data_IF_533612691636
#
_entry.id   IF_533612691636
#
_cell.length_a   1.000
_cell.length_b   1.000
_cell.length_c   1.000
_cell.angle_alpha   90.00
_cell.angle_beta   90.00
_cell.angle_gamma   90.00
#
_symmetry.space_group_name_H-M   'P 1'
#
loop_
_entity.id
_entity.type
_entity.pdbx_description
1 polymer ?
#
# COMPACT_ATOMS: atom_id res chain seq x y z
N UNK A 1 2.14 -35.26 15.42
CA UNK A 1 1.26 -33.95 15.03
C UNK A 1 1.81 -32.98 13.95
N UNK A 2 1.82 -32.59 13.07
CA UNK A 2 2.31 -31.40 12.07
C UNK A 2 2.62 -30.33 12.98
N UNK A 3 3.85 -29.65 12.73
CA UNK A 3 4.12 -28.71 13.31
C UNK A 3 3.94 -27.68 13.49
N UNK A 4 3.59 -26.39 14.47
CA UNK A 4 2.81 -25.31 13.87
C UNK A 4 3.54 -24.36 13.00
N UNK A 5 2.78 -24.16 12.02
CA UNK A 5 3.45 -22.97 11.08
C UNK A 5 3.80 -21.58 11.82
N UNK A 6 4.62 -21.20 11.41
CA UNK A 6 5.83 -19.84 11.80
C UNK A 6 5.23 -18.74 10.93
N UNK A 7 4.78 -17.43 11.32
CA UNK A 7 4.57 -16.15 10.35
C UNK A 7 5.15 -15.30 10.89
N UNK A 8 6.21 -15.17 10.06
CA UNK A 8 7.04 -13.73 10.33
C UNK A 8 6.02 -12.60 9.59
N UNK A 9 5.63 -11.27 10.80
CA UNK A 9 4.88 -10.37 9.84
C UNK A 9 5.42 -9.02 9.78
N UNK A 10 6.25 -8.59 8.98
CA UNK A 10 7.20 -7.27 8.82
C UNK A 10 5.97 -5.96 8.41
N UNK A 11 5.85 -5.21 9.64
CA UNK A 11 4.70 -4.15 9.66
C UNK A 11 5.11 -3.16 10.50
N UNK A 12 4.74 -2.12 10.33
CA UNK A 12 4.64 -0.53 11.39
C UNK A 12 4.81 -1.26 12.78
N UNK A 13 4.66 -0.20 13.90
CA UNK A 13 4.93 -0.66 15.24
C UNK A 13 3.34 -1.37 15.92
N UNK A 14 2.90 -2.25 16.13
CA UNK A 14 1.67 -2.73 16.38
C UNK A 14 1.30 -1.55 17.25
N UNK A 15 1.74 -0.95 18.15
CA UNK A 15 1.48 -0.39 19.06
C UNK A 15 0.78 1.19 18.19
N UNK A 16 0.82 1.35 17.32
CA UNK A 16 0.09 2.48 16.26
C UNK A 16 -0.99 1.84 15.05
N UNK A 17 -1.45 0.82 15.09
CA UNK A 17 -2.13 0.09 14.44
C UNK A 17 -3.80 0.11 14.47
N UNK A 18 -4.57 0.89 13.93
CA UNK A 18 -6.03 0.79 14.43
C UNK A 18 -6.48 -0.50 14.19
N UNK A 19 -7.06 -1.07 15.41
CA UNK A 19 -7.51 -2.35 15.07
C UNK A 19 -8.44 -2.64 14.33
N UNK A 20 -9.36 -1.86 14.20
CA UNK A 20 -10.90 -1.76 13.36
C UNK A 20 -10.60 -1.31 11.86
N UNK A 21 -9.58 -0.95 11.50
CA UNK A 21 -9.17 -0.48 10.03
C UNK A 21 -8.44 -1.50 9.22
N UNK A 22 -7.53 -2.11 9.98
CA UNK A 22 -6.17 -2.62 9.40
C UNK A 22 -6.10 -4.10 9.43
N UNK A 23 -6.55 -4.45 7.78
CA UNK A 23 -6.48 -5.70 7.24
C UNK A 23 -5.90 -6.67 8.29
N UNK A 24 -4.03 -6.01 8.20
CA UNK A 24 -3.20 -7.32 8.96
C UNK A 24 -3.48 -7.82 9.77
N UNK A 25 -4.11 -6.95 10.88
CA UNK A 25 -5.20 -7.79 12.04
C UNK A 25 -5.76 -8.89 12.00
N UNK A 26 -6.53 -8.75 10.97
CA UNK A 26 -7.78 -9.68 10.69
C UNK A 26 -6.81 -11.24 10.20
N UNK A 27 -5.58 -10.99 9.33
CA UNK A 27 -4.79 -11.69 8.75
C UNK A 27 -3.97 -12.58 9.83
N UNK A 28 -3.82 -11.90 10.63
CA UNK A 28 -2.94 -12.41 12.42
C UNK A 28 -3.95 -13.25 12.89
N UNK A 29 -5.06 -12.74 13.57
CA UNK A 29 -5.72 -13.46 13.93
C UNK A 29 -6.79 -15.00 13.32
N UNK A 30 -6.66 -14.72 11.73
CA UNK A 30 -7.49 -15.95 11.03
C UNK A 30 -5.88 -16.95 11.15
N UNK A 31 -4.78 -16.55 11.41
CA UNK A 31 -3.60 -17.37 11.48
C UNK A 31 -2.89 -18.04 12.68
N UNK A 32 -3.70 -16.84 14.01
CA UNK A 32 -3.78 -17.28 15.25
C UNK A 32 -4.80 -18.54 15.12
N UNK A 33 -6.02 -18.54 15.09
CA UNK A 33 -7.38 -19.77 14.78
C UNK A 33 -6.77 -20.80 14.38
N UNK A 34 -6.05 -20.84 12.69
CA UNK A 34 -4.93 -22.13 13.23
C UNK A 34 -4.14 -22.43 13.26
N UNK A 35 -4.08 -22.00 14.61
CA UNK A 35 -2.66 -22.57 15.36
C UNK A 35 -1.49 -22.31 15.48
N UNK A 36 -1.51 -21.25 14.19
CA UNK A 36 0.24 -20.79 13.90
C UNK A 36 0.59 -19.90 14.69
N UNK A 37 2.21 -20.31 14.78
CA UNK A 37 2.97 -18.89 15.54
C UNK A 37 3.32 -17.77 15.22
N UNK A 38 3.25 -16.72 15.39
CA UNK A 38 3.03 -15.50 14.74
C UNK A 38 4.36 -14.29 15.74
N UNK A 39 4.81 -14.13 14.76
CA UNK A 39 6.30 -13.16 15.06
C UNK A 39 5.95 -11.55 14.13
N UNK A 40 6.47 -10.61 15.10
CA UNK A 40 6.21 -9.16 14.66
C UNK A 40 7.48 -8.81 14.77
N UNK A 41 8.12 -7.53 13.45
CA UNK A 41 9.13 -7.14 13.18
C UNK A 41 8.90 -5.75 12.30
N UNK A 42 9.84 -4.82 12.49
CA UNK A 42 9.68 -3.79 11.72
C UNK A 42 10.94 -4.18 10.04
N UNK A 43 10.56 -3.40 9.41
CA UNK A 43 11.70 -3.58 8.49
C UNK A 43 13.22 -3.39 8.74
N UNK A 44 13.52 -1.96 9.67
CA UNK A 44 14.65 -1.73 10.71
C UNK A 44 15.15 -2.68 11.25
N UNK A 45 14.42 -4.16 11.60
CA UNK A 45 14.95 -4.82 12.29
C UNK A 45 15.48 -6.13 11.28
N UNK A 46 15.44 -5.93 10.21
CA UNK A 46 16.11 -7.17 9.08
C UNK A 46 17.63 -6.62 9.72
N UNK A 47 17.97 -8.47 9.40
CA UNK A 47 20.06 -7.97 8.95
C UNK A 47 20.43 -9.14 8.50
N UNK A 48 21.17 -9.13 7.04
CA UNK A 48 21.75 -9.46 6.08
C UNK A 48 23.00 -9.94 6.84
N UNK A 49 23.97 -11.01 6.94
CA UNK A 49 25.13 -11.34 7.58
C UNK A 49 25.72 -12.76 6.69
N UNK A 50 26.53 -12.33 6.03
CA UNK A 50 27.27 -13.33 5.22
C UNK A 50 25.80 -14.36 4.45
N UNK A 51 25.00 -14.05 3.77
CA UNK A 51 23.72 -14.82 3.15
C UNK A 51 23.10 -15.30 4.08
N UNK A 52 23.22 -14.71 5.06
CA UNK A 52 21.86 -15.38 6.50
C UNK A 52 20.77 -14.14 6.48
N UNK A 53 19.44 -13.97 6.45
CA UNK A 53 18.62 -13.26 6.32
C UNK A 53 17.84 -13.63 7.48
N UNK A 54 18.07 -12.76 8.90
CA UNK A 54 17.44 -12.62 10.16
C UNK A 54 16.79 -11.28 10.33
N UNK A 55 15.73 -11.51 11.38
CA UNK A 55 14.88 -10.19 12.30
C UNK A 55 15.21 -9.92 13.63
N UNK A 56 14.92 -9.05 14.39
CA UNK A 56 15.12 -8.89 15.31
C UNK A 56 13.53 -9.10 15.76
N UNK A 57 12.95 -10.32 16.18
CA UNK A 57 10.95 -10.53 16.27
C UNK A 57 10.97 -10.34 17.30
N UNK A 58 9.65 -10.18 18.07
CA UNK A 58 8.84 -10.66 19.05
C UNK A 58 7.69 -11.70 18.67
N UNK A 59 7.25 -12.19 19.77
CA UNK A 59 6.37 -13.37 19.61
C UNK A 59 5.12 -12.14 20.10
N UNK A 60 3.78 -12.71 19.24
CA UNK A 60 2.95 -11.23 18.77
C UNK A 60 1.36 -12.36 18.94
N UNK A 61 0.33 -11.94 20.42
CA UNK A 61 -0.93 -12.76 19.80
C UNK A 61 -2.02 -11.48 20.13
N UNK A 62 -2.56 -11.13 18.96
CA UNK A 62 -3.74 -10.59 18.86
C UNK A 62 -5.41 -10.78 19.74
N UNK A 63 -5.76 -9.83 19.99
CA UNK A 63 -7.08 -10.28 21.17
C UNK A 63 -8.23 -8.97 20.69
N UNK A 64 -9.37 -8.95 20.49
CA UNK A 64 -10.54 -8.38 19.99
C UNK A 64 -11.19 -7.23 21.79
N UNK A 65 -9.95 -7.09 22.16
CA UNK A 65 -10.01 -6.17 23.58
C UNK A 65 -10.01 -4.93 23.46
N UNK A 66 -10.38 -3.94 23.83
CA UNK A 66 -10.32 -2.68 23.20
C UNK A 66 -9.59 -1.81 23.76
N UNK A 67 -8.84 -2.31 25.05
CA UNK A 67 -7.79 -1.60 25.82
C UNK A 67 -6.47 -2.46 26.27
N UNK A 68 -6.44 -3.38 25.33
CA UNK A 68 -5.00 -3.87 25.04
C UNK A 68 -5.34 -5.35 24.50
N UNK A 69 -5.41 -5.10 22.97
CA UNK A 69 -5.43 -5.22 21.84
C UNK A 69 -4.64 -6.64 21.08
N UNK A 70 -3.18 -6.80 22.08
CA UNK A 70 -2.13 -7.41 21.65
C UNK A 70 -1.35 -7.74 22.64
N UNK A 71 -1.19 -8.70 22.68
CA UNK A 71 0.50 -9.34 23.55
C UNK A 71 1.51 -9.50 22.89
N UNK A 72 2.68 -8.92 23.33
CA UNK A 72 4.16 -8.88 22.51
C UNK A 72 5.00 -9.50 23.67
N UNK A 73 5.33 -10.87 22.97
CA UNK A 73 6.95 -11.32 23.70
C UNK A 73 8.45 -10.71 24.05
N UNK A 74 9.25 -11.13 24.46
CA UNK A 74 10.56 -10.95 24.07
C UNK A 74 10.94 -10.95 22.68
N UNK A 75 12.06 -9.63 22.64
CA UNK A 75 12.92 -9.83 22.02
C UNK A 75 13.30 -10.95 21.24
N UNK A 76 13.64 -10.99 20.29
CA UNK A 76 14.26 -12.56 20.08
C UNK A 76 15.06 -12.78 18.21
N UNK A 77 16.14 -13.37 17.73
CA UNK A 77 16.50 -13.44 16.71
C UNK A 77 15.81 -14.55 16.22
N UNK A 78 15.07 -14.17 14.96
CA UNK A 78 14.66 -15.43 14.58
C UNK A 78 15.54 -15.31 13.00
N UNK A 79 15.72 -16.54 12.50
CA UNK A 79 16.24 -16.96 10.45
C UNK A 79 15.22 -16.66 9.77
N UNK A 80 14.83 -15.54 8.88
CA UNK A 80 13.58 -16.11 7.76
C UNK A 80 13.41 -17.43 7.02
N UNK A 81 14.56 -18.21 7.13
CA UNK A 81 14.40 -19.28 6.14
C UNK A 81 13.90 -19.86 7.07
N UNK A 82 14.21 -20.16 8.25
CA UNK A 82 13.43 -20.90 9.18
C UNK A 82 12.07 -20.69 9.65
N UNK A 83 11.19 -19.77 8.92
CA UNK A 83 9.35 -19.51 8.78
C UNK A 83 9.06 -19.92 7.98
N UNK A 84 7.63 -20.27 7.69
CA UNK A 84 6.66 -20.30 6.90
C UNK A 84 6.87 -19.35 5.75
N UNK A 85 6.38 -18.49 6.48
CA UNK A 85 5.59 -17.46 5.83
C UNK A 85 6.28 -15.99 6.21
N UNK A 86 6.51 -15.22 5.15
CA UNK A 86 6.80 -13.64 5.97
C UNK A 86 5.62 -12.79 5.17
N UNK A 87 4.69 -12.40 6.23
CA UNK A 87 4.09 -11.44 5.53
C UNK A 87 4.44 -9.62 5.27
N UNK A 88 4.67 -9.22 4.21
CA UNK A 88 5.08 -8.55 4.29
C UNK A 88 3.94 -6.77 4.08
N UNK A 89 3.81 -6.53 5.10
CA UNK A 89 2.56 -5.14 5.43
C UNK A 89 2.73 -4.13 5.93
N UNK A 90 4.39 -3.65 6.25
CA UNK A 90 4.72 -2.35 6.28
C UNK A 90 4.01 -1.33 5.35
N UNK A 91 3.18 -0.50 5.80
CA UNK A 91 2.96 0.96 5.07
C UNK A 91 3.85 2.00 4.15
N UNK A 92 3.60 2.72 3.41
CA UNK A 92 4.56 3.40 2.54
C UNK A 92 5.15 4.45 3.79
N UNK A 93 6.41 5.17 3.23
CA UNK A 93 6.77 5.53 1.90
C UNK A 93 7.35 4.50 1.27
N UNK A 94 6.91 4.50 -0.35
CA UNK A 94 7.82 3.40 -1.16
C UNK A 94 9.29 4.32 -1.33
N UNK A 95 10.20 4.34 -0.71
CA UNK A 95 11.36 4.46 -0.54
C UNK A 95 12.54 3.85 -0.87
N UNK A 96 13.82 4.45 -0.54
CA UNK A 96 14.82 3.18 -0.72
C UNK A 96 15.04 2.44 0.62
N UNK A 97 14.52 2.58 1.62
CA UNK A 97 14.17 1.44 2.58
C UNK A 97 13.33 0.88 2.48
N UNK A 98 12.05 1.12 1.94
CA UNK A 98 11.17 0.21 1.36
C UNK A 98 11.86 -0.96 0.27
N UNK A 99 12.52 -0.32 -0.49
CA UNK A 99 13.00 -1.19 -2.17
C UNK A 99 13.91 -2.21 -1.14
N UNK A 100 14.67 -1.63 -0.07
CA UNK A 100 16.04 -2.39 0.23
C UNK A 100 15.39 -3.66 0.99
N UNK A 101 14.35 -3.53 1.75
CA UNK A 101 13.93 -4.60 2.28
C UNK A 101 13.36 -5.68 1.29
N UNK A 102 12.61 -5.03 0.16
CA UNK A 102 12.41 -6.03 -0.95
C UNK A 102 13.32 -7.00 -1.19
N UNK A 103 14.41 -6.38 -1.66
CA UNK A 103 15.50 -6.92 -1.67
C UNK A 103 16.60 -7.97 -0.90
N UNK A 104 15.90 -7.73 0.44
CA UNK A 104 16.38 -8.71 1.51
C UNK A 104 15.62 -9.65 1.60
N UNK A 105 14.22 -9.42 1.74
CA UNK A 105 13.37 -10.70 1.50
C UNK A 105 13.12 -11.71 0.40
N UNK A 106 14.00 -11.04 -0.83
CA UNK A 106 13.59 -12.07 -1.84
C UNK A 106 14.95 -12.64 -1.70
N UNK A 107 16.08 -12.81 -0.68
CA UNK A 107 16.95 -13.63 -0.90
C UNK A 107 16.20 -15.51 -0.01
N UNK A 108 15.09 -14.99 0.77
CA UNK A 108 14.30 -16.11 1.05
C UNK A 108 13.43 -16.74 0.38
N UNK A 109 12.66 -16.13 -0.25
CA UNK A 109 11.88 -16.17 -1.03
C UNK A 109 12.27 -17.32 -2.08
N UNK A 110 11.61 -18.55 -2.67
CA UNK A 110 10.36 -18.77 -2.74
C UNK A 110 10.14 -20.05 -1.14
N UNK A 111 11.75 -20.16 -0.82
CA UNK A 111 11.71 -21.40 0.13
C UNK A 111 11.16 -20.73 1.64
N UNK A 112 10.66 -19.60 1.99
CA UNK A 112 9.81 -19.10 2.75
C UNK A 112 8.61 -18.02 1.87
N UNK A 113 7.70 -18.29 1.96
CA UNK A 113 6.97 -18.27 1.33
C UNK A 113 6.77 -16.18 1.91
N UNK A 114 7.16 -15.36 1.04
CA UNK A 114 7.07 -14.11 1.14
C UNK A 114 5.40 -13.34 -0.13
N UNK A 115 4.88 -12.71 1.15
CA UNK A 115 3.15 -12.21 0.39
C UNK A 115 3.62 -10.52 0.95
N UNK A 116 3.05 -10.02 -0.14
CA UNK A 116 3.39 -10.26 -1.76
C UNK A 116 4.53 -10.54 -2.53
N UNK A 117 4.67 -11.29 -3.34
CA UNK A 117 6.15 -11.39 -4.03
C UNK A 117 7.29 -10.35 -3.79
N UNK A 118 8.23 -10.27 -3.34
CA UNK A 118 8.98 -8.84 -2.98
C UNK A 118 9.48 -8.77 -4.06
N UNK A 119 9.87 -9.06 -5.16
CA UNK A 119 10.33 -8.60 -6.97
C UNK A 119 9.21 -8.03 -7.41
N UNK A 120 7.59 -8.88 -7.47
CA UNK A 120 6.56 -7.99 -7.80
C UNK A 120 5.69 -6.80 -7.16
N UNK A 121 6.10 -6.40 -5.95
CA UNK A 121 6.15 -5.58 -5.17
C UNK A 121 7.02 -4.35 -5.53
N UNK A 122 8.06 -4.10 -5.67
CA UNK A 122 8.86 -3.23 -5.76
C UNK A 122 8.53 -2.73 -7.44
N UNK A 123 8.32 -3.93 -8.26
CA UNK A 123 8.26 -3.55 -9.34
C UNK A 123 7.06 -3.16 -10.04
N UNK A 124 6.03 -2.85 -9.30
CA UNK A 124 4.66 -2.63 -9.36
C UNK A 124 4.56 -1.13 -8.33
N UNK A 125 5.09 -0.10 -8.66
CA UNK A 125 5.04 1.44 -8.07
C UNK A 125 3.90 1.33 -8.16
N UNK A 126 2.45 1.46 -7.58
CA UNK A 126 0.96 2.14 -7.52
C UNK A 126 0.65 2.78 -8.30
N UNK A 127 1.48 3.97 -8.68
CA UNK A 127 0.79 4.52 -9.94
C UNK A 127 1.82 4.86 -11.05
N UNK A 128 3.04 4.47 -10.88
CA UNK A 128 3.91 4.08 -12.27
C UNK A 128 3.49 2.56 -13.38
N UNK A 129 3.03 1.64 -12.15
CA UNK A 129 2.53 0.49 -12.74
C UNK A 129 1.43 0.73 -13.99
N UNK A 130 0.58 1.14 -13.22
CA UNK A 130 -0.65 2.05 -14.21
C UNK A 130 -0.58 2.52 -15.15
N UNK A 131 0.85 2.76 -15.86
CA UNK A 131 0.83 3.22 -17.52
C UNK A 131 0.94 2.41 -17.97
N UNK A 132 1.50 1.05 -18.17
CA UNK A 132 1.67 0.17 -18.83
C UNK A 132 0.04 -0.65 -19.27
N UNK A 133 -1.10 0.51 -19.02
CA UNK A 133 -2.16 -0.03 -19.23
C UNK A 133 -3.15 1.45 -19.48
N UNK A 134 -2.36 2.62 -20.74
CA UNK A 134 -2.94 3.33 -20.76
C UNK A 134 -4.34 3.45 -21.33
N UNK A 135 -5.10 2.26 -22.02
CA UNK A 135 -6.00 2.53 -22.10
C UNK A 135 -7.69 2.37 -20.98
N UNK A 136 -7.23 2.45 -20.08
CA UNK A 136 -7.77 1.94 -18.65
C UNK A 136 -7.30 3.26 -17.80
N UNK A 137 -6.56 4.17 -18.04
CA UNK A 137 -6.30 5.38 -17.29
C UNK A 137 -6.97 6.82 -18.32
N UNK A 138 -7.43 7.86 -17.59
CA UNK A 138 -7.44 9.08 -18.17
C UNK A 138 -6.00 9.79 -18.85
N UNK A 139 -5.72 10.39 -19.85
CA UNK A 139 -5.04 10.67 -20.39
C UNK A 139 -3.99 11.22 -19.12
N UNK A 140 -2.73 11.07 -19.03
CA UNK A 140 -1.59 11.10 -18.15
C UNK A 140 -0.24 11.33 -18.71
N UNK A 141 0.17 12.63 -18.12
CA UNK A 141 1.56 13.05 -18.04
C UNK A 141 2.29 12.23 -16.90
N UNK A 142 3.62 12.01 -16.78
CA UNK A 142 4.53 11.61 -15.91
C UNK A 142 5.42 12.68 -16.46
N UNK A 143 6.33 13.81 -15.43
CA UNK A 143 7.02 15.00 -15.73
C UNK A 143 7.54 15.63 -14.65
N UNK A 144 8.55 16.18 -14.41
CA UNK A 144 8.83 17.68 -13.83
C UNK A 144 8.88 18.61 -14.33
N UNK A 145 8.51 18.70 -15.84
CA UNK A 145 9.21 19.82 -16.89
C UNK A 145 7.62 20.95 -16.91
N UNK A 146 8.18 21.89 -16.22
CA UNK A 146 6.66 23.17 -16.13
C UNK A 146 6.29 23.00 -17.08
N UNK A 147 6.62 23.71 -18.08
CA UNK A 147 6.11 23.69 -19.82
C UNK A 147 5.24 22.81 -19.80
N UNK A 148 5.87 21.28 -20.37
CA UNK A 148 4.85 20.33 -20.24
C UNK A 148 4.04 19.79 -19.16
N UNK A 149 3.58 20.25 -18.18
CA UNK A 149 2.40 20.45 -17.28
C UNK A 149 1.80 21.57 -18.02
N UNK A 150 1.79 22.88 -17.91
CA UNK A 150 1.26 23.68 -18.77
C UNK A 150 0.44 23.51 -20.03
N UNK A 151 1.23 22.91 -20.66
CA UNK A 151 0.31 22.63 -22.14
C UNK A 151 -0.12 21.17 -21.92
N UNK A 152 -0.54 20.22 -21.27
CA UNK A 152 -0.93 19.22 -20.92
C UNK A 152 -2.18 19.65 -19.99
N UNK A 153 -2.12 20.86 -19.50
CA UNK A 153 -3.62 21.17 -18.78
C UNK A 153 -4.12 21.99 -19.39
N UNK A 154 -3.64 22.95 -20.38
CA UNK A 154 -4.10 23.38 -21.75
C UNK A 154 -5.19 22.46 -22.39
N UNK A 155 -4.29 21.45 -22.70
CA UNK A 155 -4.92 20.23 -23.47
C UNK A 155 -6.40 19.54 -22.71
N UNK A 156 -6.33 19.50 -21.79
CA UNK A 156 -6.72 18.97 -20.65
C UNK A 156 -7.89 19.77 -19.65
N UNK A 157 -7.94 21.04 -19.88
CA UNK A 157 -8.74 21.73 -19.46
C UNK A 157 -9.07 22.01 -18.16
N UNK A 158 -8.18 20.78 -16.92
CA UNK A 158 -8.73 20.60 -15.58
C UNK A 158 -8.04 19.30 -15.16
N UNK A 159 -7.23 19.44 -14.56
CA UNK A 159 -6.09 18.28 -14.67
C UNK A 159 -5.97 18.05 -12.58
N UNK A 160 -5.39 17.20 -12.41
CA UNK A 160 -4.88 16.79 -11.09
C UNK A 160 -3.56 16.30 -11.01
N UNK A 161 -2.37 17.01 -10.31
CA UNK A 161 -1.32 17.11 -10.22
C UNK A 161 -1.04 15.93 -9.07
N UNK A 162 -0.44 14.91 -8.90
CA UNK A 162 0.29 13.84 -7.81
C UNK A 162 1.46 13.63 -7.48
N UNK A 163 2.16 13.64 -6.70
CA UNK A 163 2.95 12.69 -6.32
C UNK A 163 3.36 11.40 -6.50
N UNK A 164 4.23 11.19 -7.37
CA UNK A 164 3.96 9.27 -7.84
C UNK A 164 4.11 8.60 -6.41
N UNK A 165 5.44 9.36 -5.52
CA UNK A 165 5.56 8.01 -4.17
C UNK A 165 4.75 8.98 -3.26
N UNK A 166 3.52 8.78 -2.98
CA UNK A 166 2.83 9.20 -1.90
C UNK A 166 1.42 8.58 -2.00
N UNK A 167 0.82 8.26 -0.58
CA UNK A 167 -0.47 7.66 -0.27
C UNK A 167 -1.16 8.53 0.72
N UNK A 168 -2.62 7.87 0.53
CA UNK A 168 -4.09 8.96 1.64
C UNK A 168 -3.73 9.86 1.24
N UNK A 169 -3.89 10.44 -0.31
CA UNK A 169 -4.42 11.78 -0.96
C UNK A 169 -3.41 12.49 -0.79
N UNK A 170 -2.28 12.64 0.11
CA UNK A 170 -1.05 13.87 0.49
C UNK A 170 -0.51 14.44 -1.22
N UNK A 171 -0.76 15.79 -0.92
CA UNK A 171 -0.18 16.56 -2.19
C UNK A 171 -0.82 16.03 -3.50
N UNK A 172 -2.02 16.14 -3.34
CA UNK A 172 -3.05 16.13 -4.53
C UNK A 172 -3.73 17.30 -4.56
N UNK A 173 -3.01 18.48 -5.69
CA UNK A 173 -4.30 19.21 -6.08
C UNK A 173 -4.90 19.30 -7.89
N UNK A 174 -6.35 19.71 -7.81
CA UNK A 174 -6.86 19.88 -8.63
C UNK A 174 -6.49 21.54 -9.52
N UNK A 175 -6.35 21.30 -10.39
CA UNK A 175 -6.59 22.77 -11.08
C UNK A 175 -6.43 22.80 -12.68
N UNK A 176 -7.52 24.29 -12.79
CA UNK A 176 -7.96 24.60 -13.81
C UNK A 176 -7.15 25.36 -14.64
N UNK A 177 -7.54 26.04 -15.94
CA UNK A 177 -6.22 27.41 -16.45
C UNK A 177 -5.97 28.13 -15.68
N UNK A 178 -7.34 28.95 -15.12
CA UNK A 178 -7.12 30.10 -13.90
C UNK A 178 -6.47 30.09 -12.48
N UNK A 179 -6.80 29.22 -12.00
CA UNK A 179 -5.94 28.49 -10.81
C UNK A 179 -4.45 27.80 -10.83
N UNK A 180 -3.65 27.32 -11.67
CA UNK A 180 -2.12 26.79 -11.75
C UNK A 180 -1.36 27.79 -11.35
N UNK A 181 -0.54 27.76 -10.11
CA UNK A 181 -0.22 28.43 -9.53
C UNK A 181 1.42 27.57 -9.74
N UNK A 182 2.39 27.84 -10.70
CA UNK A 182 3.89 27.06 -10.62
C UNK A 182 4.33 26.75 -9.50
N UNK A 183 4.16 27.76 -8.43
CA UNK A 183 5.17 27.91 -7.01
C UNK A 183 4.38 26.34 -6.49
N UNK A 184 3.60 25.68 -7.33
CA UNK A 184 3.25 24.07 -6.42
C UNK A 184 4.26 23.48 -6.12
N UNK A 185 4.57 23.44 -7.71
CA UNK A 185 5.58 22.44 -7.97
C UNK A 185 6.96 22.56 -7.31
N UNK A 186 7.03 23.20 -6.78
CA UNK A 186 8.38 23.69 -5.54
C UNK A 186 7.94 22.18 -4.36
N UNK A 187 6.90 22.14 -3.99
CA UNK A 187 6.62 21.38 -3.10
C UNK A 187 7.03 19.77 -3.56
N UNK A 188 6.96 19.29 -4.63
CA UNK A 188 8.09 18.37 -5.04
C UNK A 188 9.06 18.03 -5.08
N UNK A 189 10.10 18.80 -5.02
CA UNK A 189 11.07 19.40 -4.81
C UNK A 189 12.25 18.54 -6.05
N UNK A 190 11.37 19.02 -6.97
CA UNK A 190 11.87 18.48 -8.42
C UNK A 190 11.85 16.94 -9.09
N UNK A 191 11.32 16.21 -8.25
CA UNK A 191 10.55 14.81 -8.21
C UNK A 191 9.85 14.54 -9.54
N UNK A 192 9.87 13.63 -10.68
CA UNK A 192 8.79 13.45 -11.20
C UNK A 192 7.28 13.60 -10.45
N UNK A 193 6.16 14.16 -11.26
CA UNK A 193 4.88 13.66 -10.72
C UNK A 193 4.03 13.18 -11.88
N UNK A 194 2.99 12.87 -11.52
CA UNK A 194 2.16 12.40 -12.19
C UNK A 194 0.64 13.54 -12.32
N UNK A 195 0.52 13.65 -13.50
CA UNK A 195 -0.49 14.34 -13.44
C UNK A 195 -1.56 14.09 -14.93
N UNK A 196 -2.68 14.31 -14.70
CA UNK A 196 -4.05 13.24 -15.15
C UNK A 196 -5.44 14.29 -15.56
N UNK A 197 -5.94 14.12 -16.09
CA UNK A 197 -7.22 15.02 -16.21
C UNK A 197 -8.14 14.43 -15.46
N UNK A 198 -8.76 15.41 -14.94
CA UNK A 198 -9.61 15.52 -13.69
C UNK A 198 -11.09 14.55 -13.98
N UNK A 199 -11.19 13.17 -13.38
CA UNK A 199 -12.88 12.41 -13.32
C UNK A 199 -13.32 13.40 -13.19
N UNK A 200 -14.56 13.85 -13.17
CA UNK A 200 -15.47 14.61 -12.29
C UNK A 200 -16.39 13.62 -11.89
N UNK A 201 -16.39 12.05 -12.04
CA UNK A 201 -17.19 11.23 -11.23
C UNK A 201 -16.34 10.56 -10.07
N UNK A 202 -15.51 11.28 -9.97
CA UNK A 202 -14.97 10.84 -8.66
C UNK A 202 -15.83 11.44 -7.15
N UNK A 203 -16.49 12.70 -7.45
CA UNK A 203 -17.22 12.60 -6.64
C UNK A 203 -18.68 11.90 -6.48
N UNK A 204 -18.92 10.39 -7.00
CA UNK A 204 -19.65 9.59 -6.66
C UNK A 204 -18.62 8.43 -6.77
N UNK A 205 -17.76 8.52 -5.88
CA UNK A 205 -16.79 7.73 -5.50
C UNK A 205 -15.77 6.86 -6.26
N UNK A 206 -15.04 6.37 -5.89
CA UNK A 206 -14.43 5.04 -6.55
C UNK A 206 -14.53 3.82 -5.54
N UNK A 207 -13.80 2.73 -6.84
CA UNK A 207 -14.05 1.18 -6.62
C UNK A 207 -12.78 1.31 -5.96
N UNK A 208 -12.88 0.46 -5.05
CA UNK A 208 -11.89 -1.03 -4.67
C UNK A 208 -11.76 -2.46 -4.94
N UNK A 209 -11.05 -2.98 -5.61
CA UNK A 209 -11.31 -4.81 -6.09
C UNK A 209 -10.59 -5.37 -5.39
N UNK A 210 -10.78 -6.49 -4.55
CA UNK A 210 -9.93 -6.90 -4.24
C UNK A 210 -9.66 -8.34 -4.70
N UNK A 211 -8.30 -8.80 -5.33
CA UNK A 211 -7.92 -9.59 -6.00
C UNK A 211 -7.08 -10.52 -4.91
N UNK A 212 -6.68 -11.91 -4.65
CA UNK A 212 -6.19 -12.83 -4.24
C UNK A 212 -5.78 -13.87 -5.18
N UNK A 213 -4.47 -14.39 -5.29
CA UNK A 213 -4.30 -15.02 -6.55
C UNK A 213 -4.86 -15.62 -7.66
N UNK A 214 -5.44 -14.10 -8.59
CA UNK A 214 -5.94 -13.74 -9.46
C UNK A 214 -7.71 -14.24 -9.36
N UNK A 215 -7.79 -14.47 -8.29
CA UNK A 215 -9.42 -14.36 -7.60
C UNK A 215 -10.00 -13.37 -7.70
N UNK A 216 -11.35 -12.54 -7.48
CA UNK A 216 -11.92 -12.05 -7.14
C UNK A 216 -13.09 -12.22 -6.12
N UNK A 217 -12.35 -11.47 -4.75
CA UNK A 217 -12.62 -11.43 -3.49
C UNK A 217 -13.68 -10.79 -2.64
N UNK A 218 -13.79 -9.48 -3.26
CA UNK A 218 -14.91 -8.56 -2.74
C UNK A 218 -14.37 -7.11 -3.07
N UNK A 219 -15.63 -6.59 -3.36
CA UNK A 219 -15.42 -5.03 -3.71
C UNK A 219 -16.04 -4.22 -2.44
N UNK A 220 -15.25 -3.05 -2.41
CA UNK A 220 -15.61 -1.90 -1.59
C UNK A 220 -15.83 -0.22 -2.55
N UNK A 221 -17.04 0.09 -2.19
CA UNK A 221 -17.34 1.36 -3.06
C UNK A 221 -16.64 2.47 -1.90
N UNK A 222 -15.53 3.55 -2.36
CA UNK A 222 -15.32 4.49 -1.03
C UNK A 222 -16.06 5.73 -1.65
N UNK A 223 -16.79 6.68 -1.13
CA UNK A 223 -17.37 7.75 -1.69
C UNK A 223 -16.63 8.98 -0.50
N UNK A 224 -16.51 10.14 -1.54
CA UNK A 224 -16.11 11.54 -0.61
C UNK A 224 -16.68 11.94 0.09
N UNK A 225 -16.45 12.56 1.32
CA UNK A 225 -17.24 13.39 2.13
C UNK A 225 -17.97 14.42 1.37
N UNK A 226 -18.95 15.38 1.57
CA UNK A 226 -20.03 16.38 0.75
C UNK A 226 -18.33 17.62 0.50
N UNK A 227 -18.50 17.77 -0.89
CA UNK A 227 -17.57 18.73 -1.06
C UNK A 227 -16.22 18.33 -1.37
N UNK A 228 -16.00 17.28 -1.16
CA UNK A 228 -14.25 17.02 -0.99
C UNK A 228 -13.84 16.03 -2.34
N UNK A 229 -12.43 15.48 -2.70
CA UNK A 229 -12.48 15.50 -4.01
C UNK A 229 -12.26 14.07 -3.79
N UNK A 230 -11.65 13.48 -2.20
CA UNK A 230 -10.63 12.25 -2.01
C UNK A 230 -11.48 11.35 -1.51
N UNK A 231 -11.85 10.20 -2.05
CA UNK A 231 -12.80 8.87 -1.30
C UNK A 231 -12.17 7.76 -0.81
N UNK A 232 -10.50 8.40 -0.57
CA UNK A 232 -10.04 7.06 0.35
C UNK A 232 -9.89 7.24 2.06
N UNK A 233 -9.87 6.17 2.44
CA UNK A 233 -10.10 5.98 3.84
C UNK A 233 -9.36 6.81 4.79
N UNK A 234 -8.17 7.26 5.04
CA UNK A 234 -7.33 8.28 5.12
C UNK A 234 -7.91 9.33 5.19
N UNK A 235 -8.88 9.76 4.45
CA UNK A 235 -9.04 10.86 4.12
C UNK A 235 -10.73 10.88 4.34
N UNK A 236 -11.01 10.40 5.27
CA UNK A 236 -12.29 9.68 5.57
C UNK A 236 -13.37 9.53 4.45
N UNK A 237 -13.02 9.08 3.73
CA UNK A 237 -13.74 8.70 2.50
C UNK A 237 -15.02 7.52 3.76
N UNK A 238 -16.29 7.04 2.84
CA UNK A 238 -16.86 6.54 3.64
C UNK A 238 -17.16 4.85 3.04
N UNK A 239 -17.08 3.84 3.49
CA UNK A 239 -17.20 2.60 2.96
C UNK A 239 -18.08 2.15 2.85
N UNK A 240 -18.75 1.61 1.34
CA UNK A 240 -20.29 1.48 1.42
C UNK A 240 -19.59 0.22 0.15
N UNK A 241 -20.41 -1.35 0.59
CA UNK A 241 -20.25 -2.42 0.37
C UNK A 241 -20.96 -2.40 -1.51
N UNK A 242 -20.60 -2.99 -2.11
CA UNK A 242 -20.82 -3.26 -3.46
C UNK A 242 -20.31 -4.37 -4.58
N UNK A 243 -21.22 -4.24 -5.56
CA UNK A 243 -20.57 -5.92 -6.04
C UNK A 243 -19.93 -5.81 -7.62
N UNK A 244 -19.62 -6.17 -8.36
CA UNK A 244 -19.13 -5.83 -9.11
C UNK A 244 -20.12 -5.70 -10.59
N UNK A 245 -19.82 -4.51 -10.94
CA UNK A 245 -20.43 -4.27 -12.44
C UNK A 245 -20.13 -4.46 -13.40
N UNK A 246 -20.47 -4.72 -14.75
CA UNK A 246 -20.02 -4.42 -16.15
C UNK A 246 -18.37 -3.97 -16.36
N UNK A 247 -18.23 -2.97 -15.64
CA UNK A 247 -16.90 -2.61 -16.25
C UNK A 247 -15.62 -3.24 -15.65
N UNK A 248 -15.88 -4.07 -14.23
CA UNK A 248 -15.00 -4.38 -13.27
C UNK A 248 -14.99 -5.80 -13.85
N UNK A 249 -15.38 -6.85 -15.06
CA UNK A 249 -15.28 -7.42 -15.15
C UNK A 249 -14.01 -7.58 -16.68
N UNK A 250 -13.88 -6.43 -17.05
CA UNK A 250 -12.96 -6.39 -18.53
C UNK A 250 -11.51 -6.57 -18.26
#
# INVERSE_FOLDING_TARGET
>A
MSQSKKIAVQMDPIESIDIKTDSTILMIMEAQERGYSIYHYQPKDLTLKNGTLTARARALSIHLEESNHFKIGDSEIIKLYEVDVVLMRQDPPFDMSYITATHLLEQVHPKTLVVNNPISVRNSPEKIFTTLFPDLMPPTLITRDSEAIRAFRDENKEVIIKPLYGNGGVGIHRFNKNSFNPEILKQYLGLPIMVQEYIKEITQGDRRLIIIDGDYCGSVARLPKEGEIKANFHAGGIPNKTDLVFRDKE
#
